data_IF_059015639202
#
_entry.id   IF_059015639202
#
_cell.length_a   1.000
_cell.length_b   1.000
_cell.length_c   1.000
_cell.angle_alpha   90.00
_cell.angle_beta   90.00
_cell.angle_gamma   90.00
#
_symmetry.space_group_name_H-M   'P 1'
#
loop_
_entity.id
_entity.type
_entity.pdbx_description
1 polymer ?
#
# COMPACT_ATOMS: atom_id res chain seq x y z
N UNK A 1 -24.38 -21.78 12.13
CA UNK A 1 -23.63 -20.91 12.55
C UNK A 1 -22.16 -20.58 11.43
N UNK A 2 -22.51 -19.97 10.09
CA UNK A 2 -21.57 -19.70 9.36
C UNK A 2 -20.47 -18.88 9.80
N UNK A 3 -19.92 -19.46 9.24
CA UNK A 3 -18.11 -19.13 9.33
C UNK A 3 -18.07 -17.97 8.51
N UNK A 4 -18.03 -16.64 8.35
CA UNK A 4 -17.97 -15.26 7.31
C UNK A 4 -16.45 -15.74 6.71
N UNK A 5 -15.98 -15.98 5.51
CA UNK A 5 -15.07 -15.98 4.84
C UNK A 5 -13.95 -14.73 5.48
N UNK A 6 -13.08 -14.90 6.09
CA UNK A 6 -12.19 -13.47 6.73
C UNK A 6 -11.49 -13.19 5.35
N UNK A 7 -11.87 -11.65 4.72
CA UNK A 7 -11.07 -11.16 4.05
C UNK A 7 -9.56 -11.44 3.12
N UNK A 8 -9.02 -12.30 2.77
CA UNK A 8 -7.61 -12.34 2.38
C UNK A 8 -6.93 -10.57 2.29
N UNK A 9 -7.27 -9.84 2.17
CA UNK A 9 -6.91 -8.43 1.90
C UNK A 9 -6.53 -7.84 3.23
N UNK A 10 -7.21 -8.05 4.55
CA UNK A 10 -6.97 -7.68 6.27
C UNK A 10 -5.21 -8.35 6.03
N UNK A 11 -5.16 -9.92 6.10
CA UNK A 11 -4.13 -10.33 6.29
C UNK A 11 -2.99 -9.87 5.45
N UNK A 12 -3.08 -9.33 4.43
CA UNK A 12 -2.14 -8.73 3.76
C UNK A 12 -1.69 -7.58 4.03
N UNK A 13 -2.65 -6.47 4.61
CA UNK A 13 -2.00 -5.63 4.93
C UNK A 13 -1.54 -5.54 6.69
N UNK A 14 -2.02 -6.62 6.98
CA UNK A 14 -1.08 -6.89 8.46
C UNK A 14 0.36 -7.18 8.13
N UNK A 15 0.08 -7.78 7.17
CA UNK A 15 1.78 -8.64 6.71
C UNK A 15 2.61 -7.39 6.29
N UNK A 16 2.13 -6.30 5.97
CA UNK A 16 2.83 -5.43 5.13
C UNK A 16 3.27 -4.35 6.44
N UNK A 17 2.16 -4.10 7.26
CA UNK A 17 2.00 -3.46 8.59
C UNK A 17 2.93 -3.85 9.96
N UNK A 18 3.67 -5.06 9.58
CA UNK A 18 4.11 -5.95 10.69
C UNK A 18 5.60 -5.00 11.00
N UNK A 19 5.47 -4.08 12.06
CA UNK A 19 7.23 -3.02 12.11
C UNK A 19 7.88 -4.11 13.64
N UNK A 20 9.22 -5.07 13.04
CA UNK A 20 9.80 -5.93 14.06
C UNK A 20 9.95 -4.91 15.14
N UNK A 21 9.36 -5.08 16.34
CA UNK A 21 9.20 -3.72 17.59
C UNK A 21 10.20 -4.45 18.50
N UNK A 22 11.45 -5.81 18.10
CA UNK A 22 12.19 -6.09 18.75
C UNK A 22 12.77 -6.49 18.09
N UNK A 23 14.42 -6.11 17.46
CA UNK A 23 15.11 -7.02 16.68
C UNK A 23 16.11 -7.98 17.27
N UNK A 24 15.31 -8.04 18.29
CA UNK A 24 16.14 -9.34 19.19
C UNK A 24 15.51 -10.72 19.31
N UNK A 25 14.71 -10.84 18.31
CA UNK A 25 14.39 -11.96 17.89
C UNK A 25 13.47 -12.64 16.62
N UNK A 26 14.33 -12.19 15.32
CA UNK A 26 14.15 -12.47 14.56
C UNK A 26 13.25 -13.99 14.16
N UNK A 27 13.43 -14.86 14.69
CA UNK A 27 12.84 -16.04 14.72
C UNK A 27 11.40 -16.34 14.59
N UNK A 28 10.53 -15.40 15.97
CA UNK A 28 9.81 -14.84 16.49
C UNK A 28 8.97 -14.27 15.23
N UNK A 29 9.16 -13.11 15.11
CA UNK A 29 8.80 -12.32 13.48
C UNK A 29 8.57 -13.50 12.44
N UNK A 30 9.83 -14.12 12.45
CA UNK A 30 9.49 -15.16 11.16
C UNK A 30 8.55 -15.93 11.62
N UNK A 31 8.09 -16.76 12.17
CA UNK A 31 7.10 -17.56 12.47
C UNK A 31 5.86 -16.77 12.50
N UNK A 32 5.75 -15.45 12.92
CA UNK A 32 4.36 -14.56 12.78
C UNK A 32 3.99 -14.41 11.37
N UNK A 33 5.31 -14.10 10.51
CA UNK A 33 5.40 -13.78 8.72
C UNK A 33 4.58 -15.11 8.13
N UNK A 34 4.97 -15.95 8.90
CA UNK A 34 4.93 -17.46 8.30
C UNK A 34 3.46 -17.99 8.57
N UNK A 35 2.81 -17.24 9.54
CA UNK A 35 1.54 -17.87 10.06
C UNK A 35 0.46 -16.84 9.11
N UNK A 36 0.48 -15.74 9.61
CA UNK A 36 0.24 -14.66 8.34
C UNK A 36 -0.21 -14.88 6.98
N UNK A 37 0.92 -15.22 6.14
CA UNK A 37 1.14 -15.88 5.09
C UNK A 37 0.66 -17.02 4.63
N UNK A 38 0.54 -17.94 5.47
CA UNK A 38 -0.40 -19.54 5.43
C UNK A 38 -2.21 -18.53 5.54
N UNK A 39 -2.26 -18.10 6.39
CA UNK A 39 -3.78 -17.48 6.07
C UNK A 39 -4.10 -16.42 5.24
N UNK A 40 -3.22 -15.78 4.75
CA UNK A 40 -3.35 -15.16 3.80
C UNK A 40 -3.84 -15.84 2.36
N UNK A 41 -2.17 -16.53 1.77
CA UNK A 41 -2.35 -17.78 0.57
C UNK A 41 -3.42 -19.18 0.78
N UNK A 42 -3.28 -19.21 1.75
CA UNK A 42 -4.66 -20.28 2.28
C UNK A 42 -3.86 -21.91 1.61
N UNK A 43 -2.61 -22.37 1.66
CA UNK A 43 -1.79 -23.08 0.46
C UNK A 43 -2.91 -24.66 0.67
N UNK A 44 -3.71 -24.62 1.66
CA UNK A 44 -4.89 -25.90 1.93
C UNK A 44 -5.53 -25.56 0.49
N UNK A 45 -5.83 -24.67 0.07
CA UNK A 45 -7.33 -24.46 -0.64
C UNK A 45 -7.36 -24.11 -2.20
N UNK A 46 -5.81 -23.37 -1.86
CA UNK A 46 -5.34 -22.43 -3.33
C UNK A 46 -4.60 -23.06 -4.15
N UNK A 47 -4.69 -23.20 -5.73
CA UNK A 47 -3.26 -23.83 -6.60
C UNK A 47 -2.42 -22.67 -6.60
N UNK A 48 -0.80 -23.38 -6.81
CA UNK A 48 0.71 -22.14 -6.71
C UNK A 48 -0.67 -21.23 -7.94
N UNK A 49 -1.08 -21.38 -9.15
CA UNK A 49 -1.36 -20.33 -10.30
C UNK A 49 -2.18 -19.38 -9.07
N UNK A 50 -3.31 -19.56 -8.47
CA UNK A 50 -4.16 -18.43 -7.71
C UNK A 50 -3.66 -18.08 -7.04
N UNK A 51 -2.37 -18.39 -5.87
CA UNK A 51 -1.57 -17.78 -4.85
C UNK A 51 -0.93 -16.36 -5.89
N UNK A 52 -0.05 -16.75 -7.26
CA UNK A 52 0.41 -16.21 -7.87
C UNK A 52 -0.36 -15.06 -8.16
N UNK A 53 -1.48 -15.01 -8.42
CA UNK A 53 -2.37 -14.39 -8.83
C UNK A 53 -2.42 -13.10 -7.89
N UNK A 54 -3.18 -13.52 -6.11
CA UNK A 54 -3.28 -12.85 -5.76
C UNK A 54 -2.01 -12.27 -5.59
N UNK A 55 -0.74 -12.49 -5.33
CA UNK A 55 -0.10 -11.66 -5.08
C UNK A 55 0.57 -10.43 -6.57
N UNK A 56 0.40 -10.98 -7.75
CA UNK A 56 -0.01 -10.33 -9.04
C UNK A 56 -0.72 -8.88 -9.03
N UNK A 57 -2.28 -9.14 -8.16
CA UNK A 57 -2.96 -8.22 -7.62
C UNK A 57 -2.48 -6.94 -6.49
N UNK A 58 -1.80 -8.09 -5.52
CA UNK A 58 -1.15 -6.80 -4.72
C UNK A 58 -0.56 -6.12 -5.39
N UNK A 59 0.78 -6.41 -5.85
CA UNK A 59 1.68 -5.64 -6.19
C UNK A 59 1.62 -4.28 -7.60
N UNK A 60 0.43 -5.13 -8.38
CA UNK A 60 -0.14 -4.12 -9.25
C UNK A 60 -1.23 -3.34 -8.74
N UNK A 61 -1.80 -3.36 -7.59
CA UNK A 61 -2.43 -2.24 -7.11
C UNK A 61 -1.43 -1.18 -5.93
N UNK A 62 -0.55 -1.58 -5.95
CA UNK A 62 0.68 -0.36 -5.22
C UNK A 62 0.92 0.16 -6.31
N UNK A 63 2.00 -0.78 -7.46
CA UNK A 63 2.36 0.16 -8.45
C UNK A 63 1.74 0.94 -9.21
N UNK A 64 0.18 0.62 -9.25
CA UNK A 64 -0.68 1.61 -9.36
C UNK A 64 -1.48 3.01 -8.64
N UNK A 65 -0.81 2.37 -7.40
CA UNK A 65 -0.93 3.44 -6.19
C UNK A 65 0.16 4.83 -6.11
N UNK A 66 1.20 4.23 -6.59
CA UNK A 66 2.55 5.08 -6.30
C UNK A 66 2.26 5.86 -7.96
N UNK A 67 2.04 5.57 -9.20
CA UNK A 67 2.05 5.79 -10.23
C UNK A 67 0.95 7.21 -10.34
N UNK A 68 -0.25 7.22 -9.78
CA UNK A 68 -1.11 7.93 -9.17
C UNK A 68 -0.49 9.03 -8.66
N UNK A 69 -0.06 8.75 -7.62
CA UNK A 69 0.55 10.01 -6.46
C UNK A 69 1.43 10.65 -7.34
N UNK A 70 2.56 9.90 -8.17
CA UNK A 70 3.67 10.70 -8.71
C UNK A 70 2.61 11.55 -9.85
N UNK A 71 1.14 10.88 -10.63
CA UNK A 71 0.95 11.86 -11.41
C UNK A 71 0.20 13.00 -10.95
N UNK A 72 -0.38 13.33 -9.37
CA UNK A 72 -1.04 13.89 -8.92
C UNK A 72 0.12 15.06 -8.32
N UNK A 73 1.47 14.70 -7.81
CA UNK A 73 2.54 15.42 -7.50
C UNK A 73 2.97 16.21 -9.26
N UNK A 74 2.94 16.00 -10.34
CA UNK A 74 3.48 16.47 -11.56
C UNK A 74 2.51 17.41 -12.19
N UNK A 75 1.28 18.26 -11.67
CA UNK A 75 0.18 18.46 -11.79
C UNK A 75 -0.26 19.40 -10.41
N UNK A 76 0.87 20.42 -10.24
CA UNK A 76 0.38 21.05 -9.10
C UNK A 76 -1.13 21.48 -9.52
N UNK A 77 -2.10 21.59 -8.67
CA UNK A 77 -3.24 22.27 -9.31
C UNK A 77 -3.02 23.42 -9.76
N UNK A 78 -4.01 23.86 -11.08
CA UNK A 78 -3.42 25.05 -12.36
C UNK A 78 -3.92 26.43 -11.31
N UNK A 79 -4.77 26.03 -10.46
CA UNK A 79 -4.94 27.26 -9.00
C UNK A 79 -3.55 27.57 -8.77
N UNK A 80 -2.46 26.86 -8.39
CA UNK A 80 -1.93 27.21 -7.54
C UNK A 80 -0.28 27.99 -7.80
N UNK A 81 -0.02 27.90 -9.52
CA UNK A 81 0.30 28.32 -10.49
C UNK A 81 0.50 29.72 -10.69
N UNK A 82 -1.44 30.00 -10.31
CA UNK A 82 -1.63 31.35 -11.36
C UNK A 82 -1.85 32.14 -9.50
N UNK A 83 -1.48 31.36 -8.26
CA UNK A 83 -1.43 32.40 -7.00
C UNK A 83 -0.06 33.09 -6.96
N UNK A 84 1.21 32.79 -7.71
CA UNK A 84 2.83 32.62 -7.98
C UNK A 84 2.92 34.28 -8.89
N UNK A 85 2.14 34.36 -9.95
CA UNK A 85 2.48 35.20 -11.01
C UNK A 85 1.53 36.31 -10.85
N UNK A 86 0.57 36.70 -9.99
CA UNK A 86 -0.09 37.66 -9.57
C UNK A 86 0.10 38.50 -8.44
N UNK A 87 0.93 38.18 -7.83
CA UNK A 87 1.51 38.25 -6.42
C UNK A 87 3.32 39.59 -6.74
N UNK A 88 3.75 39.12 -7.94
CA UNK A 88 4.64 40.23 -8.31
C UNK A 88 3.80 41.31 -9.35
N UNK A 89 2.90 41.88 -9.27
CA UNK A 89 2.11 42.66 -10.46
C UNK A 89 2.07 43.90 -9.01
N UNK A 90 1.28 43.35 -7.88
CA UNK A 90 0.90 44.24 -6.68
C UNK A 90 1.75 44.88 -5.72
N UNK A 91 3.11 44.53 -6.27
CA UNK A 91 4.41 44.90 -5.13
C UNK A 91 5.08 46.27 -5.67
N UNK A 92 4.34 47.04 -6.77
CA UNK A 92 4.89 48.17 -7.03
C UNK A 92 4.60 49.57 -6.34
N UNK A 93 5.57 50.22 -4.99
CA UNK A 93 5.25 51.03 -4.61
C UNK A 93 4.98 52.53 -5.00
N UNK A 94 4.32 53.24 -5.10
CA UNK A 94 4.03 54.58 -5.80
C UNK A 94 5.42 55.53 -5.49
#
# INVERSE_FOLDING_TARGET
>A
PGRNPVNPLVFRQMFRKLRCEDPSRPREVFRHLVALTRQWLRPDTHTKEQMIEMLVQEQFQIILREMLRAQQQKCPSWSDTLAESHCSFLAQPT
#
